data_IF_467950982272
#
_entry.id   IF_467950982272
#
_cell.length_a   1.000
_cell.length_b   1.000
_cell.length_c   1.000
_cell.angle_alpha   90.00
_cell.angle_beta   90.00
_cell.angle_gamma   90.00
#
_symmetry.space_group_name_H-M   'P 1'
#
loop_
_entity.id
_entity.type
_entity.pdbx_description
1 polymer ?
#
# COMPACT_ATOMS: atom_id res chain seq x y z
N UNK A 1 49.30 5.76 5.71
CA UNK A 1 48.01 4.65 5.67
C UNK A 1 46.56 4.88 6.47
N UNK A 2 47.06 5.77 7.63
CA UNK A 2 45.93 6.40 8.27
C UNK A 2 44.78 7.21 8.18
N UNK A 3 45.31 8.07 6.62
CA UNK A 3 44.22 8.86 6.21
C UNK A 3 43.14 8.12 5.81
N UNK A 4 43.82 6.92 5.14
CA UNK A 4 43.13 5.36 3.95
C UNK A 4 42.16 4.82 5.13
N UNK A 5 42.44 4.45 6.44
CA UNK A 5 41.51 3.72 7.13
C UNK A 5 40.83 4.80 7.44
N UNK A 6 40.81 6.06 8.20
CA UNK A 6 40.13 6.91 8.54
C UNK A 6 38.94 7.29 7.90
N UNK A 7 39.42 7.34 6.38
CA UNK A 7 38.42 7.75 4.97
C UNK A 7 36.94 6.41 4.92
N UNK A 8 38.05 5.49 5.15
CA UNK A 8 37.32 4.02 5.15
C UNK A 8 35.96 3.57 6.32
N UNK A 9 36.98 4.22 7.32
CA UNK A 9 35.71 4.06 8.65
C UNK A 9 34.34 5.00 8.77
N UNK A 10 35.08 6.15 8.13
CA UNK A 10 34.02 7.32 7.73
C UNK A 10 33.00 7.22 7.04
N UNK A 11 32.96 6.45 5.84
CA UNK A 11 32.38 5.89 4.47
C UNK A 11 31.37 4.93 5.75
N UNK A 12 31.95 3.88 6.00
CA UNK A 12 31.17 2.84 6.41
C UNK A 12 30.18 3.63 7.46
N UNK A 13 30.18 4.21 8.53
CA UNK A 13 29.35 4.69 9.32
C UNK A 13 28.19 5.52 8.80
N UNK A 14 28.97 6.71 7.69
CA UNK A 14 27.74 6.83 6.80
C UNK A 14 26.52 5.93 6.12
N UNK A 15 27.05 4.93 5.50
CA UNK A 15 26.39 3.87 4.95
C UNK A 15 25.77 3.19 5.81
N UNK A 16 26.38 2.90 7.33
CA UNK A 16 25.50 2.23 8.31
C UNK A 16 24.28 3.18 8.91
N UNK A 17 24.20 4.43 8.63
CA UNK A 17 23.28 5.64 9.15
C UNK A 17 22.54 5.65 8.26
N UNK A 18 22.43 5.50 6.73
CA UNK A 18 21.43 5.51 5.64
C UNK A 18 21.35 4.65 5.67
N UNK A 19 21.79 3.16 5.99
CA UNK A 19 20.59 1.59 5.73
C UNK A 19 20.28 1.62 6.83
N UNK A 20 19.89 2.10 8.23
CA UNK A 20 19.10 2.96 9.45
C UNK A 20 17.53 3.48 9.06
N UNK A 21 18.33 4.26 8.62
CA UNK A 21 17.47 5.74 7.98
C UNK A 21 15.86 4.56 7.07
N UNK A 22 16.96 4.08 5.96
CA UNK A 22 15.91 3.46 5.06
C UNK A 22 15.24 2.24 5.55
N UNK A 23 15.66 1.22 6.87
CA UNK A 23 14.83 0.55 7.82
C UNK A 23 13.73 1.13 8.50
N UNK A 24 14.18 2.15 8.80
CA UNK A 24 13.00 3.12 8.92
C UNK A 24 11.66 3.59 8.56
N UNK A 25 12.16 4.10 7.88
CA UNK A 25 11.50 4.55 6.72
C UNK A 25 10.47 3.28 6.13
N UNK A 26 11.15 2.20 5.61
CA UNK A 26 10.11 1.00 5.22
C UNK A 26 9.48 -0.09 6.37
N UNK A 27 9.75 0.36 7.71
CA UNK A 27 8.78 -0.05 8.78
C UNK A 27 7.68 1.22 8.96
N UNK A 28 7.96 2.89 8.62
CA UNK A 28 6.79 3.47 8.79
C UNK A 28 5.67 3.10 7.57
N UNK A 29 5.97 3.29 6.36
CA UNK A 29 5.31 2.62 5.17
C UNK A 29 4.25 1.19 5.14
N UNK A 30 4.86 0.10 6.27
CA UNK A 30 4.04 -1.14 6.25
C UNK A 30 3.11 -0.19 7.75
N UNK A 31 2.62 0.62 8.03
CA UNK A 31 2.00 0.87 8.94
C UNK A 31 0.81 1.57 7.81
N UNK A 32 0.16 0.46 6.79
CA UNK A 32 -0.58 0.85 6.16
C UNK A 32 -1.95 1.42 6.99
N UNK A 33 -2.28 2.92 6.82
CA UNK A 33 -3.51 3.31 7.42
C UNK A 33 -4.49 2.43 6.59
N UNK A 34 -5.24 1.45 7.70
CA UNK A 34 -6.45 0.85 8.15
C UNK A 34 -7.69 1.65 7.71
N UNK A 35 -7.84 2.42 6.41
CA UNK A 35 -8.71 3.40 5.92
C UNK A 35 -10.14 1.97 6.56
N UNK A 36 -11.01 2.31 7.26
CA UNK A 36 -12.53 1.48 7.47
C UNK A 36 -13.35 1.34 5.87
N UNK A 37 -13.20 1.10 4.97
CA UNK A 37 -14.36 0.72 4.13
C UNK A 37 -15.88 1.67 4.49
N UNK A 38 -16.03 1.09 5.92
CA UNK A 38 -17.46 1.75 6.24
C UNK A 38 -17.39 3.32 5.91
N UNK A 39 -16.42 4.03 6.59
CA UNK A 39 -15.94 4.83 6.44
C UNK A 39 -16.03 6.34 5.05
N UNK A 40 -15.81 5.06 3.94
CA UNK A 40 -15.27 5.51 2.68
C UNK A 40 -16.85 5.65 2.19
N UNK A 41 -18.06 4.71 2.71
CA UNK A 41 -19.29 4.44 2.23
C UNK A 41 -20.63 5.42 3.11
N UNK A 42 -20.13 6.29 3.80
CA UNK A 42 -20.77 7.03 5.13
C UNK A 42 -21.63 8.24 4.27
N UNK A 43 -22.90 8.06 4.02
CA UNK A 43 -23.30 9.30 3.04
C UNK A 43 -23.80 8.86 2.18
N UNK A 44 -22.64 8.13 1.09
CA UNK A 44 -23.46 6.92 -0.52
C UNK A 44 -25.09 6.46 0.34
N UNK A 45 -25.89 6.87 -0.41
CA UNK A 45 -27.54 5.84 -0.80
C UNK A 45 -26.41 4.91 -2.17
N UNK A 46 -26.76 4.11 -1.54
CA UNK A 46 -26.86 2.48 -2.69
C UNK A 46 -27.84 2.21 -3.05
N UNK A 47 -28.76 2.29 -4.02
CA UNK A 47 -29.88 1.93 -4.22
C UNK A 47 -29.61 0.24 -4.87
N UNK A 48 -30.98 -0.45 -5.80
CA UNK A 48 -30.90 -1.57 -5.85
C UNK A 48 -30.51 -1.71 -7.63
N UNK A 49 -30.58 -0.56 -7.91
CA UNK A 49 -30.57 -0.52 -9.35
C UNK A 49 -28.68 -0.45 -9.52
N UNK A 50 -28.19 0.63 -8.49
CA UNK A 50 -27.06 0.56 -8.41
C UNK A 50 -26.56 -0.94 -8.54
N UNK A 51 -26.56 -1.53 -7.03
CA UNK A 51 -26.59 -3.09 -7.01
C UNK A 51 -26.71 -4.37 -8.35
N UNK A 52 -27.42 -4.43 -8.84
CA UNK A 52 -27.99 -4.64 -10.03
C UNK A 52 -27.27 -4.35 -11.35
N UNK A 53 -26.87 -2.87 -11.65
CA UNK A 53 -25.76 -2.20 -12.45
C UNK A 53 -24.30 -3.35 -12.20
N UNK A 54 -24.04 -3.44 -10.87
CA UNK A 54 -22.29 -3.74 -10.23
C UNK A 54 -22.48 -5.33 -10.48
N UNK A 55 -23.30 -6.05 -10.33
CA UNK A 55 -23.36 -7.51 -10.75
C UNK A 55 -23.49 -8.06 -11.98
N UNK A 56 -23.93 -6.77 -13.02
CA UNK A 56 -24.37 -7.35 -14.19
C UNK A 56 -22.80 -6.85 -14.90
N UNK A 57 -22.35 -6.39 -14.33
CA UNK A 57 -20.76 -5.49 -14.66
C UNK A 57 -19.53 -6.25 -14.46
N UNK A 58 -19.96 -7.14 -13.02
CA UNK A 58 -18.25 -7.69 -12.01
C UNK A 58 -19.03 -9.15 -13.13
N UNK A 59 -20.06 -9.71 -13.29
CA UNK A 59 -20.49 -11.22 -13.92
C UNK A 59 -21.14 -11.31 -14.84
N UNK A 60 -20.16 -10.68 -15.94
CA UNK A 60 -19.79 -10.84 -17.65
C UNK A 60 -20.87 -11.90 -18.03
N UNK A 61 -21.67 -12.70 -18.06
CA UNK A 61 -22.03 -14.06 -18.71
C UNK A 61 -22.65 -14.76 -17.55
N UNK A 62 -22.54 -14.44 -15.95
CA UNK A 62 -23.02 -15.51 -15.44
C UNK A 62 -24.81 -15.75 -15.24
N UNK A 63 -25.67 -14.79 -16.18
CA UNK A 63 -27.03 -14.58 -16.34
C UNK A 63 -27.44 -15.71 -17.57
N UNK A 64 -26.50 -16.06 -18.64
CA UNK A 64 -26.59 -16.24 -19.74
C UNK A 64 -26.95 -17.84 -19.91
N UNK A 65 -27.14 -18.36 -18.70
CA UNK A 65 -27.52 -20.47 -18.75
C UNK A 65 -28.57 -20.34 -17.50
N UNK A 66 -29.94 -19.74 -18.16
CA UNK A 66 -31.10 -19.58 -17.19
C UNK A 66 -32.33 -19.90 -18.33
N UNK A 67 -32.46 -20.31 -19.52
CA UNK A 67 -33.01 -20.85 -20.68
C UNK A 67 -33.03 -22.48 -20.77
#
# INVERSE_FOLDING_TARGET
MAAKTSYVITRLKLLENEIERLREHLKKSEEKRTTKIEGLWKGINVTEEDIEEAKRSLFKGAYEFGD
#
